data_IF_507456634118
#
_entry.id   IF_507456634118
#
_cell.length_a   1.000
_cell.length_b   1.000
_cell.length_c   1.000
_cell.angle_alpha   90.00
_cell.angle_beta   90.00
_cell.angle_gamma   90.00
#
_symmetry.space_group_name_H-M   'P 1'
#
loop_
_entity.id
_entity.type
_entity.pdbx_description
1 polymer ?
#
# COMPACT_ATOMS: atom_id res chain seq x y z
N UNK A 1 -3.58 1.72 11.80
CA UNK A 1 -2.21 1.58 13.10
C UNK A 1 -1.87 0.07 13.13
N UNK A 2 -0.54 0.16 12.97
CA UNK A 2 -0.26 -1.42 12.84
C UNK A 2 1.20 -1.44 14.34
N UNK A 3 1.54 -2.26 15.28
CA UNK A 3 2.44 -2.62 16.21
C UNK A 3 3.46 -2.48 15.33
N UNK A 4 4.43 -1.62 16.24
CA UNK A 4 5.76 -1.56 16.03
C UNK A 4 6.68 -3.08 15.91
N UNK A 5 8.03 -3.42 15.84
CA UNK A 5 9.03 -4.07 15.39
C UNK A 5 8.20 -5.55 15.41
N UNK A 6 7.29 -5.80 14.59
CA UNK A 6 6.02 -6.97 14.11
C UNK A 6 6.27 -6.99 13.00
N UNK A 7 6.37 -8.24 12.40
CA UNK A 7 5.99 -8.49 11.25
C UNK A 7 4.41 -8.31 10.83
N UNK A 8 4.14 -7.78 9.82
CA UNK A 8 2.75 -7.26 9.50
C UNK A 8 3.03 -7.65 8.11
N UNK A 9 1.69 -8.58 7.49
CA UNK A 9 1.13 -9.19 6.33
C UNK A 9 -0.29 -8.05 5.91
N UNK A 10 0.29 -7.55 4.56
CA UNK A 10 -0.88 -6.58 3.81
C UNK A 10 -0.99 -7.77 2.89
N UNK A 11 -2.76 -7.69 2.63
CA UNK A 11 -3.06 -8.55 1.70
C UNK A 11 -3.83 -7.10 0.69
N UNK A 12 -3.46 -6.73 -0.41
CA UNK A 12 -3.81 -6.22 -1.38
C UNK A 12 -4.25 -6.30 -2.20
N UNK A 13 -5.67 -5.73 -2.65
CA UNK A 13 -6.42 -6.12 -4.15
C UNK A 13 -7.33 -4.84 -4.34
N UNK A 14 -7.84 -4.62 -5.85
CA UNK A 14 -8.87 -3.40 -6.15
C UNK A 14 -9.99 -3.85 -6.59
N UNK A 15 -11.16 -3.02 -6.51
CA UNK A 15 -12.65 -3.32 -6.40
C UNK A 15 -12.73 -2.64 -8.17
N UNK A 16 -12.39 -2.11 -8.73
CA UNK A 16 -12.75 -1.25 -9.82
C UNK A 16 -11.79 -1.41 -10.93
N UNK A 17 -10.35 -0.50 -10.67
CA UNK A 17 -9.10 -0.92 -11.76
C UNK A 17 -8.10 -0.98 -11.00
N UNK A 18 -6.87 -1.28 -11.96
CA UNK A 18 -5.55 -1.36 -11.35
C UNK A 18 -4.96 0.00 -10.34
N UNK A 19 -4.82 -0.22 -9.59
CA UNK A 19 -4.67 1.13 -8.50
C UNK A 19 -2.72 0.19 -7.81
N UNK A 20 -2.19 1.22 -7.14
CA UNK A 20 -0.36 0.68 -6.93
C UNK A 20 -0.21 1.37 -5.74
N UNK A 21 -0.74 0.83 -4.56
CA UNK A 21 0.06 0.83 -3.12
C UNK A 21 1.26 1.34 -2.70
N UNK A 22 1.81 2.18 -2.18
CA UNK A 22 3.10 2.89 -2.16
C UNK A 22 3.03 3.58 -0.94
N UNK A 23 4.15 2.88 -0.14
CA UNK A 23 4.46 3.94 1.16
C UNK A 23 6.10 4.21 1.67
N UNK A 24 6.51 4.94 0.97
CA UNK A 24 8.17 5.46 0.66
C UNK A 24 8.91 4.70 1.84
N UNK A 25 8.61 5.54 2.96
CA UNK A 25 9.15 5.47 4.23
C UNK A 25 9.76 4.24 4.97
N UNK A 26 9.00 3.19 4.46
CA UNK A 26 8.55 1.79 4.77
C UNK A 26 8.88 1.00 3.71
N UNK A 27 9.42 1.43 2.56
CA UNK A 27 9.94 0.92 1.25
C UNK A 27 8.90 -0.43 0.48
N UNK A 28 7.43 -0.29 1.07
CA UNK A 28 6.34 -1.11 0.56
C UNK A 28 5.64 -0.64 -0.92
N UNK A 29 5.81 -1.12 -1.85
CA UNK A 29 4.94 -0.98 -3.08
C UNK A 29 4.45 -2.28 -3.23
N UNK A 30 3.12 -2.43 -3.44
CA UNK A 30 2.71 -3.30 -4.27
C UNK A 30 1.24 -2.91 -4.95
N UNK A 31 0.89 -3.58 -6.59
CA UNK A 31 0.19 -3.30 -6.85
C UNK A 31 -1.36 -4.18 -6.39
N UNK A 32 -2.54 -3.54 -6.27
CA UNK A 32 -3.79 -3.79 -6.58
C UNK A 32 -4.35 -4.23 -7.54
N UNK A 33 -4.84 -5.57 -7.79
CA UNK A 33 -5.14 -5.94 -8.71
C UNK A 33 -6.62 -6.86 -8.95
N UNK A 34 -7.76 -6.04 -9.18
CA UNK A 34 -9.07 -6.46 -9.43
C UNK A 34 -8.82 -8.34 -9.63
N UNK A 35 -9.32 -9.11 -8.76
CA UNK A 35 -9.41 -10.96 -8.38
C UNK A 35 -8.30 -11.36 -7.94
N UNK A 36 -7.01 -10.41 -7.86
CA UNK A 36 -5.97 -11.33 -7.51
C UNK A 36 -5.56 -10.11 -5.82
N UNK A 37 -5.15 -11.35 -5.19
CA UNK A 37 -4.56 -10.97 -3.44
C UNK A 37 -3.21 -10.85 -3.70
N UNK A 38 -2.75 -9.80 -3.79
CA UNK A 38 -1.45 -9.38 -3.78
C UNK A 38 -0.50 -9.35 -2.60
N UNK A 39 0.46 -10.38 -1.80
CA UNK A 39 0.95 -9.81 -0.33
C UNK A 39 2.34 -8.95 -0.54
N UNK A 40 2.24 -7.53 0.56
CA UNK A 40 3.55 -7.06 1.31
C UNK A 40 3.91 -7.32 2.68
N UNK A 41 4.97 -7.77 2.90
CA UNK A 41 5.58 -7.12 4.22
C UNK A 41 6.14 -6.39 4.29
N UNK A 42 6.02 -5.65 6.06
CA UNK A 42 6.95 -4.78 6.70
C UNK A 42 7.04 -5.02 7.77
N UNK A 43 7.94 -4.63 8.48
CA UNK A 43 8.35 -4.54 10.27
C UNK A 43 8.68 -2.84 9.90
N UNK A 44 7.90 -2.17 10.88
CA UNK A 44 8.39 -1.07 11.16
C UNK A 44 8.94 -0.75 12.19
N UNK A 45 9.83 0.10 12.75
CA UNK A 45 10.67 -0.26 13.59
C UNK A 45 10.50 1.41 14.68
N UNK A 46 10.21 2.05 14.31
CA UNK A 46 9.80 3.23 15.08
C UNK A 46 8.10 3.81 15.41
N UNK A 47 7.86 4.43 15.83
CA UNK A 47 6.51 4.81 16.06
C UNK A 47 6.57 6.00 14.61
N UNK A 48 5.22 6.09 14.44
CA UNK A 48 4.90 7.78 14.07
C UNK A 48 3.99 7.56 12.53
N UNK A 49 3.51 8.35 11.94
CA UNK A 49 2.76 8.35 10.32
C UNK A 49 3.16 8.37 9.68
N UNK A 50 2.96 6.79 8.89
CA UNK A 50 3.85 7.09 7.58
C UNK A 50 2.79 7.15 6.11
N UNK A 51 3.18 8.25 5.47
CA UNK A 51 2.34 8.33 4.45
C UNK A 51 2.23 7.96 2.80
N UNK A 52 1.36 7.12 2.34
CA UNK A 52 1.20 6.63 1.56
C UNK A 52 0.54 7.23 -0.04
N UNK A 53 0.73 6.51 -1.36
CA UNK A 53 0.13 7.20 -2.62
C UNK A 53 -0.30 6.71 -3.23
N UNK A 54 -1.08 6.09 -3.90
CA UNK A 54 -1.28 5.73 -5.80
C UNK A 54 -0.23 6.04 -6.32
N UNK A 55 0.25 5.18 -6.74
CA UNK A 55 1.49 5.11 -7.70
C UNK A 55 1.24 4.30 -9.25
N UNK A 56 0.13 3.89 -9.78
CA UNK A 56 -0.56 3.83 -10.52
C UNK A 56 -0.72 4.63 -11.27
N UNK A 57 -1.70 4.61 -13.00
CA UNK A 57 -2.45 5.98 -13.41
C UNK A 57 -3.48 4.79 -13.26
N UNK A 58 -4.34 5.22 -11.95
CA UNK A 58 -5.74 4.55 -11.64
C UNK A 58 -7.32 5.51 -12.26
N UNK A 59 -6.88 6.71 -13.39
CA UNK A 59 -7.89 7.51 -13.74
C UNK A 59 -7.91 9.21 -13.20
N UNK A 60 -8.93 9.94 -13.65
CA UNK A 60 -8.28 11.58 -13.54
C UNK A 60 -7.79 11.31 -11.76
N UNK A 61 -8.37 10.81 -10.60
CA UNK A 61 -8.32 11.53 -9.26
C UNK A 61 -7.24 10.43 -8.67
N UNK A 62 -6.05 9.87 -9.36
CA UNK A 62 -4.32 9.58 -9.50
C UNK A 62 -3.86 10.16 -7.85
N UNK A 63 -4.20 11.47 -8.49
CA UNK A 63 -2.98 11.89 -6.93
C UNK A 63 -4.46 12.28 -5.95
N UNK A 64 -5.67 11.58 -6.05
CA UNK A 64 -6.38 12.04 -5.09
C UNK A 64 -6.34 10.77 -3.87
N UNK A 65 -6.02 9.42 -4.55
CA UNK A 65 -5.63 8.39 -3.96
C UNK A 65 -4.73 8.32 -2.75
N UNK A 66 -5.20 9.06 -1.71
CA UNK A 66 -3.81 8.87 -0.23
C UNK A 66 -4.73 8.01 0.78
#
# INVERSE_FOLDING_TARGET
MIPTNTKVRFLVTANDVIHSWWVPEIAVKRDAIPGFINEAWTRVPEEGIYRGQCTELCGATTVLCR
#
